data_IF_671005544451
#
_entry.id   IF_671005544451
#
_cell.length_a   1.000
_cell.length_b   1.000
_cell.length_c   1.000
_cell.angle_alpha   90.00
_cell.angle_beta   90.00
_cell.angle_gamma   90.00
#
_symmetry.space_group_name_H-M   'P 1'
#
loop_
_entity.id
_entity.type
_entity.pdbx_description
1 polymer ?
#
# COMPACT_ATOMS: atom_id res chain seq x y z
N UNK A 1 -23.88 -37.97 -10.12
CA UNK A 1 -22.33 -37.11 -9.64
C UNK A 1 -21.61 -37.90 -8.55
N UNK A 2 -19.84 -38.51 -9.28
CA UNK A 2 -19.57 -38.58 -7.72
C UNK A 2 -19.09 -38.14 -6.37
N UNK A 3 -18.85 -38.34 -5.20
CA UNK A 3 -18.33 -37.73 -3.91
C UNK A 3 -17.35 -36.77 -4.68
N UNK A 4 -16.18 -37.08 -5.38
CA UNK A 4 -15.08 -36.44 -6.07
C UNK A 4 -15.38 -35.25 -6.54
N UNK A 5 -16.45 -35.43 -7.33
CA UNK A 5 -16.56 -33.88 -8.48
C UNK A 5 -17.77 -33.12 -7.34
N UNK A 6 -18.15 -33.80 -6.95
CA UNK A 6 -18.70 -32.91 -5.28
C UNK A 6 -17.63 -32.26 -4.51
N UNK A 7 -16.16 -33.06 -4.21
CA UNK A 7 -15.42 -31.96 -3.53
C UNK A 7 -14.80 -31.47 -4.00
N UNK A 8 -14.40 -31.81 -5.59
CA UNK A 8 -13.55 -30.55 -6.33
C UNK A 8 -14.61 -29.39 -6.53
N UNK A 9 -16.02 -29.31 -6.94
CA UNK A 9 -16.66 -28.34 -6.69
C UNK A 9 -16.59 -27.55 -5.64
N UNK A 10 -17.22 -28.06 -4.65
CA UNK A 10 -16.52 -27.10 -3.57
C UNK A 10 -15.49 -27.03 -3.00
N UNK A 11 -14.25 -27.52 -3.39
CA UNK A 11 -13.20 -26.02 -3.27
C UNK A 11 -12.86 -25.77 -4.42
N UNK A 12 -13.31 -25.83 -5.75
CA UNK A 12 -13.75 -24.41 -6.56
C UNK A 12 -14.32 -23.58 -6.32
N UNK A 13 -15.38 -23.32 -5.31
CA UNK A 13 -16.35 -22.38 -5.05
C UNK A 13 -15.79 -21.78 -4.02
N UNK A 14 -14.91 -22.51 -2.62
CA UNK A 14 -14.28 -22.19 -2.07
C UNK A 14 -13.03 -20.72 -2.07
N UNK A 15 -12.45 -21.63 -3.42
CA UNK A 15 -11.22 -20.56 -4.10
C UNK A 15 -11.61 -19.60 -4.73
N UNK A 16 -12.76 -19.78 -5.55
CA UNK A 16 -13.10 -18.62 -6.35
C UNK A 16 -13.83 -17.11 -4.82
N UNK A 17 -14.15 -17.86 -4.21
CA UNK A 17 -14.39 -16.94 -2.87
C UNK A 17 -13.32 -15.95 -1.79
N UNK A 18 -12.12 -17.23 -2.06
CA UNK A 18 -11.15 -16.30 -1.43
C UNK A 18 -10.28 -15.15 -2.62
N UNK A 19 -10.27 -15.69 -3.82
CA UNK A 19 -10.13 -14.84 -4.89
C UNK A 19 -11.07 -13.18 -4.75
N UNK A 20 -12.11 -13.32 -4.77
CA UNK A 20 -12.88 -12.91 -4.53
C UNK A 20 -12.53 -11.70 -3.07
N UNK A 21 -12.48 -12.09 -2.09
CA UNK A 21 -12.20 -11.52 -1.00
C UNK A 21 -10.79 -11.12 -0.83
N UNK A 22 -9.81 -11.67 -1.67
CA UNK A 22 -8.25 -10.76 -1.93
C UNK A 22 -8.45 -9.66 -2.41
N UNK A 23 -9.42 -9.73 -4.10
CA UNK A 23 -9.54 -8.57 -4.43
C UNK A 23 -9.97 -7.21 -4.04
N UNK A 24 -10.46 -8.05 -3.13
CA UNK A 24 -11.83 -6.91 -2.27
C UNK A 24 -10.34 -5.88 -1.28
N UNK A 25 -9.88 -7.07 -0.63
CA UNK A 25 -8.76 -6.29 0.00
C UNK A 25 -7.99 -5.59 -0.38
N UNK A 26 -7.66 -5.90 -1.52
CA UNK A 26 -6.73 -5.03 -2.41
C UNK A 26 -7.20 -3.71 -3.23
N UNK A 27 -8.21 -4.29 -3.55
CA UNK A 27 -8.89 -2.73 -4.28
C UNK A 27 -9.14 -1.93 -2.95
N UNK A 28 -9.55 -2.15 -1.63
CA UNK A 28 -9.60 -1.48 -0.41
C UNK A 28 -8.38 -0.72 -0.25
N UNK A 29 -7.26 -1.66 0.03
CA UNK A 29 -5.92 -1.04 0.11
C UNK A 29 -5.27 0.28 -0.80
N UNK A 30 -5.85 -0.36 -2.34
CA UNK A 30 -5.25 0.71 -2.88
C UNK A 30 -6.01 2.26 -3.11
N UNK A 31 -7.45 1.92 -2.57
CA UNK A 31 -8.21 3.46 -2.14
C UNK A 31 -7.27 4.06 -1.25
N UNK A 32 -7.43 3.27 0.01
CA UNK A 32 -6.45 3.87 0.76
C UNK A 32 -5.03 4.42 0.76
N UNK A 33 -4.24 3.96 0.30
CA UNK A 33 -3.52 4.37 -0.66
C UNK A 33 -3.06 5.52 -1.53
N UNK A 34 -4.14 5.35 -1.97
CA UNK A 34 -4.61 6.80 -3.41
C UNK A 34 -4.89 8.26 -2.50
N UNK A 35 -6.19 8.07 -1.54
CA UNK A 35 -6.72 8.83 -0.52
C UNK A 35 -5.41 9.31 0.33
N UNK A 36 -3.96 8.63 0.76
CA UNK A 36 -3.61 9.45 1.56
C UNK A 36 -2.51 10.12 0.34
N UNK A 37 -2.48 9.31 -0.59
CA UNK A 37 -1.41 10.21 -1.43
C UNK A 37 -1.85 11.69 -1.93
N UNK A 38 -3.30 11.45 -2.11
CA UNK A 38 -4.14 13.15 -2.54
C UNK A 38 -3.85 13.90 -1.40
N UNK A 39 -4.50 13.80 -0.14
CA UNK A 39 -5.06 14.49 0.98
C UNK A 39 -3.92 14.77 1.82
N UNK A 40 -2.66 14.08 1.75
CA UNK A 40 -1.39 14.12 2.91
C UNK A 40 -0.07 14.37 2.27
N UNK A 41 -0.03 13.80 1.04
CA UNK A 41 1.26 13.47 0.50
C UNK A 41 1.62 14.67 -0.96
N UNK A 42 0.69 14.95 -1.99
CA UNK A 42 0.90 15.04 -3.11
C UNK A 42 0.31 17.03 -2.40
N UNK A 43 -0.50 17.23 -1.31
CA UNK A 43 -0.94 18.31 -0.76
C UNK A 43 0.12 18.78 0.16
N UNK A 44 0.88 18.23 0.34
CA UNK A 44 2.11 18.51 1.66
C UNK A 44 3.12 19.46 0.93
N UNK A 45 3.28 21.24 1.97
CA UNK A 45 3.79 21.57 0.79
C UNK A 45 5.14 21.46 1.82
N UNK A 46 5.68 21.20 2.94
CA UNK A 46 6.67 20.88 3.81
C UNK A 46 7.54 19.61 3.31
N UNK A 47 6.80 18.44 2.19
CA UNK A 47 7.56 17.63 1.34
C UNK A 47 8.37 18.37 0.49
N UNK A 48 7.53 19.07 -0.55
CA UNK A 48 7.75 19.92 -1.27
C UNK A 48 9.15 21.00 -0.72
N UNK A 49 9.18 21.84 -0.33
CA UNK A 49 10.14 22.52 0.67
C UNK A 49 10.97 22.11 1.11
N UNK A 50 11.31 20.42 1.60
CA UNK A 50 12.54 20.22 1.54
C UNK A 50 12.57 18.81 0.28
N UNK A 51 12.55 19.19 -0.68
CA UNK A 51 12.86 18.60 -2.12
C UNK A 51 12.56 17.19 -1.94
N UNK A 52 11.22 16.89 -1.73
CA UNK A 52 10.92 15.57 -1.93
C UNK A 52 9.85 15.32 -2.52
N UNK A 53 9.93 14.45 -3.78
CA UNK A 53 9.03 14.11 -4.99
C UNK A 53 8.44 13.02 -5.01
N UNK A 54 6.83 12.68 -5.04
CA UNK A 54 6.45 11.74 -4.97
C UNK A 54 5.78 11.07 -6.09
N UNK A 55 5.15 10.07 -6.63
CA UNK A 55 4.38 9.63 -7.77
C UNK A 55 3.73 8.91 -7.37
N UNK A 56 2.55 8.42 -8.20
CA UNK A 56 1.49 7.19 -7.34
C UNK A 56 0.84 6.62 -8.70
N UNK A 57 0.82 5.28 -8.71
CA UNK A 57 0.36 5.08 -10.01
C UNK A 57 -0.66 3.95 -10.07
N UNK A 58 -1.43 4.29 -8.79
CA UNK A 58 -2.64 3.06 -8.61
C UNK A 58 -2.82 2.06 -7.38
N UNK A 59 -1.12 1.81 -7.06
CA UNK A 59 -0.53 0.97 -6.29
C UNK A 59 0.90 0.48 -5.89
N UNK A 60 0.87 1.66 -6.04
CA UNK A 60 2.59 2.41 -5.41
C UNK A 60 2.85 3.64 -5.28
N UNK A 61 2.93 4.08 -4.19
CA UNK A 61 3.82 4.98 -4.03
C UNK A 61 5.19 5.34 -3.60
N UNK A 62 5.87 6.12 -4.30
CA UNK A 62 7.17 6.25 -3.95
C UNK A 62 7.47 7.91 -3.55
N UNK A 63 8.23 7.76 -3.11
CA UNK A 63 9.02 9.06 -2.09
C UNK A 63 9.98 9.23 -2.32
N UNK A 64 10.97 10.24 -3.06
CA UNK A 64 12.10 10.41 -3.34
C UNK A 64 12.26 12.25 -3.14
N UNK A 65 14.14 11.91 -3.08
CA UNK A 65 14.76 13.02 -2.28
C UNK A 65 16.07 13.06 -3.33
N UNK A 66 15.59 13.37 -4.53
CA UNK A 66 16.63 13.81 -5.29
C UNK A 66 17.79 15.08 -4.95
N UNK A 67 19.07 14.50 -4.55
CA UNK A 67 20.33 15.28 -4.34
C UNK A 67 20.80 15.56 -5.39
N UNK A 68 22.12 16.42 -6.10
CA UNK A 68 22.76 16.48 -7.08
C UNK A 68 24.27 15.33 -7.20
N UNK A 69 24.55 14.41 -7.16
CA UNK A 69 25.16 14.03 -7.53
C UNK A 69 24.78 12.86 -6.82
N UNK A 70 24.26 12.31 -5.94
CA UNK A 70 23.96 11.17 -5.30
C UNK A 70 22.18 10.49 -5.64
N UNK A 71 21.83 9.36 -6.03
CA UNK A 71 20.92 8.77 -5.34
C UNK A 71 20.27 8.43 -3.97
N UNK A 72 19.60 9.09 -3.68
CA UNK A 72 18.50 8.84 -2.33
C UNK A 72 17.95 7.52 -2.58
N UNK A 73 17.84 6.92 -1.61
CA UNK A 73 16.96 5.66 -1.71
C UNK A 73 15.67 6.05 -1.45
N UNK A 74 14.76 6.15 -2.73
CA UNK A 74 13.47 6.38 -2.32
C UNK A 74 12.96 5.56 -1.09
N UNK A 75 11.79 5.99 -1.25
CA UNK A 75 10.33 5.09 0.17
C UNK A 75 9.49 4.29 -0.73
N UNK A 76 9.68 3.54 -1.46
CA UNK A 76 8.40 2.41 -1.93
C UNK A 76 7.31 1.92 -0.55
N UNK A 77 5.94 2.54 -0.99
CA UNK A 77 4.88 2.12 0.14
C UNK A 77 3.89 1.35 -1.27
N UNK A 78 3.81 0.23 -1.14
CA UNK A 78 3.22 -0.90 -2.26
C UNK A 78 1.80 -1.45 -1.89
N UNK A 79 1.36 -1.76 -2.15
CA UNK A 79 0.12 -2.49 -2.01
C UNK A 79 0.00 -4.01 -2.11
N UNK A 80 0.41 -5.07 -1.31
CA UNK A 80 0.61 -6.46 -1.19
C UNK A 80 -0.86 -7.40 -1.93
N UNK A 81 -0.59 -8.34 -2.88
CA UNK A 81 -1.73 -9.31 -2.78
C UNK A 81 -2.72 -9.73 -1.77
N UNK A 82 -2.48 -9.71 -0.53
CA UNK A 82 -3.40 -9.75 0.38
C UNK A 82 -4.10 -8.03 0.90
N UNK A 83 -3.33 -7.43 0.09
CA UNK A 83 -4.50 -5.94 0.26
C UNK A 83 -3.15 -5.35 1.76
N UNK A 84 -2.25 -5.65 2.26
CA UNK A 84 -1.78 -5.28 3.58
C UNK A 84 -0.73 -4.23 2.03
N UNK A 85 0.19 -3.22 3.30
CA UNK A 85 0.84 -1.96 2.72
C UNK A 85 2.13 -2.57 3.38
N UNK A 86 2.90 -2.38 2.49
CA UNK A 86 4.52 -2.42 2.49
C UNK A 86 4.88 -0.89 2.34
N UNK A 87 6.26 -0.58 3.22
CA UNK A 87 7.11 1.14 3.37
C UNK A 87 8.34 0.07 3.62
N UNK A 88 8.95 0.41 2.23
CA UNK A 88 10.74 0.17 2.16
C UNK A 88 10.67 -1.16 2.31
N UNK A 89 9.90 -2.30 2.74
CA UNK A 89 10.22 -3.48 2.67
C UNK A 89 9.70 -4.20 4.33
N UNK A 90 8.87 -2.84 4.86
CA UNK A 90 8.33 -3.79 6.06
C UNK A 90 6.86 -3.46 6.14
N UNK A 91 6.35 -4.82 6.23
CA UNK A 91 4.50 -5.11 6.45
C UNK A 91 4.14 -3.72 7.12
N UNK A 92 3.24 -3.03 7.36
CA UNK A 92 2.60 -2.56 7.97
C UNK A 92 0.88 -3.03 8.20
N UNK A 93 0.73 -4.54 7.89
CA UNK A 93 -0.77 -5.40 7.80
C UNK A 93 -1.28 -4.27 6.74
N UNK A 94 -2.80 -4.54 6.82
CA UNK A 94 -4.06 -4.14 6.42
C UNK A 94 -4.13 -2.68 7.15
N UNK A 95 -5.13 -1.97 6.13
CA UNK A 95 -5.55 -0.41 6.38
C UNK A 95 -6.93 -0.96 6.68
N UNK A 96 -7.61 -1.83 6.95
CA UNK A 96 -9.14 -2.12 6.99
C UNK A 96 -9.35 -2.24 8.05
N UNK A 97 -10.47 -1.46 8.88
CA UNK A 97 -10.87 -1.35 10.19
C UNK A 97 -10.06 -0.34 11.24
N UNK A 98 -8.68 0.14 10.83
CA UNK A 98 -8.10 1.14 11.66
C UNK A 98 -7.45 1.82 10.46
N UNK A 99 -7.52 2.44 9.68
CA UNK A 99 -6.93 3.42 8.75
C UNK A 99 -6.34 4.74 9.42
N UNK A 100 -6.65 4.94 10.39
CA UNK A 100 -6.41 6.35 11.25
C UNK A 100 -4.77 5.68 12.17
N UNK A 101 -4.80 4.41 12.47
CA UNK A 101 -3.42 4.31 12.96
C UNK A 101 -2.94 4.11 11.61
N UNK A 102 -2.82 3.09 10.22
CA UNK A 102 -2.48 2.94 9.01
C UNK A 102 -1.97 4.29 9.08
N UNK A 103 -2.58 5.56 8.81
CA UNK A 103 -2.42 6.60 8.26
C UNK A 103 -0.64 7.31 9.04
N UNK A 104 -1.46 7.15 10.38
CA UNK A 104 -0.23 7.48 11.24
C UNK A 104 1.13 6.62 11.16
N UNK A 105 0.72 5.40 11.15
CA UNK A 105 2.44 4.52 10.40
C UNK A 105 2.90 4.71 9.59
N UNK A 106 1.86 5.06 8.45
CA UNK A 106 3.19 5.81 7.22
C UNK A 106 3.74 6.96 7.31
N UNK A 107 2.76 7.60 8.06
CA UNK A 107 3.73 9.01 8.33
C UNK A 107 4.91 8.94 8.91
N UNK A 108 4.98 7.89 10.14
CA UNK A 108 6.04 8.13 10.85
C UNK A 108 7.10 7.30 10.19
N UNK A 109 7.36 5.93 8.59
CA UNK A 109 7.91 5.74 8.32
C UNK A 109 8.17 6.99 7.61
N UNK A 110 7.66 7.73 6.77
CA UNK A 110 8.18 8.89 5.91
C UNK A 110 8.69 9.72 6.51
N UNK A 111 8.71 10.10 7.86
CA UNK A 111 9.71 10.73 8.89
C UNK A 111 11.06 10.04 8.86
N UNK A 112 10.93 9.39 9.53
CA UNK A 112 12.09 7.99 9.64
C UNK A 112 12.67 8.06 8.74
N UNK A 113 12.27 7.74 7.86
CA UNK A 113 12.87 7.49 6.18
C UNK A 113 13.90 8.82 6.07
N UNK A 114 13.39 9.71 5.77
CA UNK A 114 13.81 11.14 4.76
C UNK A 114 14.48 11.81 6.64
N UNK A 115 14.65 11.83 7.28
CA UNK A 115 15.11 12.27 8.59
C UNK A 115 14.37 13.41 8.88
N UNK A 116 13.19 13.88 8.59
CA UNK A 116 12.47 14.90 8.95
C UNK A 116 11.69 15.03 9.89
#
# INVERSE_FOLDING_TARGET
MSELDKALAALEARRAEEEEDRQKRRKAACAFLKGFYEADVAASRKLRERGIESAFDGTRLVLQRPEEGHFSEGLPIVVGEQGEIDAGGKSLGRPQGDEAAKKSELIAEIIAHFSL
#
